data_IF_573778288343
#
_entry.id   IF_573778288343
#
_cell.length_a   1.000
_cell.length_b   1.000
_cell.length_c   1.000
_cell.angle_alpha   90.00
_cell.angle_beta   90.00
_cell.angle_gamma   90.00
#
_symmetry.space_group_name_H-M   'P 1'
#
loop_
_entity.id
_entity.type
_entity.pdbx_description
1 polymer ?
#
# COMPACT_ATOMS: atom_id res chain seq x y z
N UNK A 1 11.00 -11.35 -1.11
CA UNK A 1 9.83 -10.47 -1.06
C UNK A 1 8.87 -11.59 -1.10
N UNK A 2 8.91 -12.38 -0.12
CA UNK A 2 7.52 -13.31 -0.24
C UNK A 2 6.22 -12.95 0.18
N UNK A 3 5.43 -13.48 -0.12
CA UNK A 3 3.68 -13.17 -0.02
C UNK A 3 3.30 -12.90 1.39
N UNK A 4 2.37 -12.42 1.63
CA UNK A 4 1.72 -12.66 3.07
C UNK A 4 1.68 -13.58 3.88
N UNK A 5 2.30 -14.43 4.85
CA UNK A 5 2.39 -15.62 5.08
C UNK A 5 0.60 -15.37 6.23
N UNK A 6 -0.13 -16.50 5.57
CA UNK A 6 -1.56 -16.39 5.76
C UNK A 6 -2.04 -17.74 6.98
N UNK A 7 -1.02 -17.80 7.40
CA UNK A 7 -1.34 -19.19 8.65
C UNK A 7 -2.41 -19.88 8.69
N UNK A 8 -3.44 -19.70 9.47
CA UNK A 8 -4.75 -20.70 9.14
C UNK A 8 -5.40 -20.54 7.98
N UNK A 9 -5.30 -19.58 7.19
CA UNK A 9 -5.72 -19.47 5.86
C UNK A 9 -5.13 -20.32 4.78
N UNK A 10 -3.50 -20.44 5.47
CA UNK A 10 -3.09 -21.24 3.64
C UNK A 10 -4.23 -22.64 3.33
N UNK A 11 -4.09 -22.79 2.13
CA UNK A 11 -4.66 -24.05 1.84
C UNK A 11 -5.97 -23.77 1.66
N UNK A 12 -6.40 -23.25 1.95
CA UNK A 12 -8.24 -22.56 2.34
C UNK A 12 -8.79 -22.45 0.76
N UNK A 13 -9.64 -22.43 0.68
CA UNK A 13 -10.59 -21.96 -0.48
C UNK A 13 -10.90 -20.73 0.26
N UNK A 14 -11.41 -19.86 -0.63
CA UNK A 14 -12.68 -18.94 0.03
C UNK A 14 -13.49 -18.94 0.97
N UNK A 15 -14.03 -19.86 0.22
CA UNK A 15 -15.43 -20.75 0.99
C UNK A 15 -14.98 -21.36 2.62
N UNK A 16 -14.53 -22.33 2.27
CA UNK A 16 -13.76 -22.87 3.74
C UNK A 16 -12.89 -21.68 4.79
N UNK A 17 -12.34 -20.86 4.19
CA UNK A 17 -11.93 -19.77 5.25
C UNK A 17 -12.94 -18.66 5.95
N UNK A 18 -13.85 -18.76 5.30
CA UNK A 18 -15.26 -17.56 5.57
C UNK A 18 -16.41 -18.27 6.74
N UNK A 19 -15.64 -19.83 6.59
CA UNK A 19 -16.62 -20.48 7.32
C UNK A 19 -15.97 -21.12 8.44
N UNK A 20 -14.99 -21.72 8.25
CA UNK A 20 -13.88 -22.08 9.23
C UNK A 20 -12.60 -21.19 10.52
N UNK A 21 -12.07 -20.00 9.67
CA UNK A 21 -11.58 -19.22 10.17
C UNK A 21 -12.12 -17.81 10.04
N UNK A 22 -13.14 -17.92 10.52
CA UNK A 22 -14.02 -16.70 9.69
C UNK A 22 -13.50 -15.38 10.65
N UNK A 23 -12.94 -15.62 11.71
CA UNK A 23 -12.10 -14.20 11.98
C UNK A 23 -11.19 -13.76 11.39
N UNK A 24 -10.19 -14.35 11.19
CA UNK A 24 -9.03 -14.32 10.33
C UNK A 24 -9.54 -13.89 8.70
N UNK A 25 -10.63 -14.47 8.64
CA UNK A 25 -10.99 -14.44 6.93
C UNK A 25 -11.48 -12.92 6.90
N UNK A 26 -12.17 -11.99 7.81
CA UNK A 26 -12.39 -10.91 8.07
C UNK A 26 -11.13 -9.58 8.21
N UNK A 27 -10.20 -10.36 8.90
CA UNK A 27 -8.94 -9.39 8.46
C UNK A 27 -8.43 -9.37 7.11
N UNK A 28 -8.07 -10.56 6.19
CA UNK A 28 -7.71 -10.52 4.87
C UNK A 28 -8.98 -9.56 4.26
N UNK A 29 -10.03 -10.36 3.85
CA UNK A 29 -11.08 -9.44 3.26
C UNK A 29 -10.88 -8.00 3.46
N UNK A 30 -10.82 -7.12 4.53
CA UNK A 30 -10.99 -5.80 4.83
C UNK A 30 -10.00 -5.62 3.80
N UNK A 31 -8.55 -5.85 3.56
CA UNK A 31 -7.55 -5.61 2.92
C UNK A 31 -8.27 -5.89 1.18
N UNK A 32 -8.34 -7.39 0.56
CA UNK A 32 -9.02 -7.48 -0.47
C UNK A 32 -10.30 -6.64 -1.24
N UNK A 33 -11.01 -6.20 0.09
CA UNK A 33 -12.14 -5.18 -0.54
C UNK A 33 -11.88 -3.73 -0.66
N UNK A 34 -10.27 -3.34 -0.63
CA UNK A 34 -10.08 -2.18 -1.25
C UNK A 34 -10.67 -1.29 -0.21
N UNK A 35 -11.00 -0.99 0.77
CA UNK A 35 -11.42 -0.62 1.62
C UNK A 35 -10.36 0.09 2.97
N UNK A 36 -10.58 1.16 3.78
CA UNK A 36 -9.93 1.59 4.83
C UNK A 36 -9.48 0.18 5.72
N UNK A 37 -8.62 -0.34 5.84
CA UNK A 37 -7.71 -1.31 7.31
C UNK A 37 -8.18 -0.60 8.34
N UNK A 38 -8.53 -0.90 9.40
CA UNK A 38 -8.77 -0.19 10.57
C UNK A 38 -7.19 -0.81 11.23
N UNK A 39 -6.92 0.22 12.04
CA UNK A 39 -5.47 0.04 12.92
C UNK A 39 -5.79 -1.29 13.60
N UNK A 40 -6.49 -1.92 14.23
CA UNK A 40 -6.89 -3.15 14.81
C UNK A 40 -6.29 -4.35 13.93
N UNK A 41 -6.73 -4.51 12.28
CA UNK A 41 -6.74 -5.09 11.74
C UNK A 41 -5.39 -5.07 11.07
N UNK A 42 -4.93 -4.36 11.17
CA UNK A 42 -3.72 -3.67 10.68
C UNK A 42 -2.72 -4.38 11.53
N UNK A 43 -2.91 -4.34 12.95
CA UNK A 43 -1.86 -5.02 13.87
C UNK A 43 -2.40 -6.51 14.27
N UNK A 44 -3.52 -6.71 13.86
CA UNK A 44 -3.60 -8.17 14.44
C UNK A 44 -2.94 -9.19 13.28
N UNK A 45 -2.45 -10.11 13.67
CA UNK A 45 -1.62 -11.20 13.07
C UNK A 45 -3.09 -12.14 12.32
N UNK A 46 -2.97 -12.63 11.13
CA UNK A 46 -3.25 -14.03 11.19
C UNK A 46 -3.00 -15.02 12.25
N UNK A 47 -4.34 -15.89 12.67
CA UNK A 47 -3.71 -17.12 13.36
C UNK A 47 -2.93 -18.10 12.95
N UNK A 48 -2.45 -19.17 13.53
CA UNK A 48 -1.65 -20.11 12.86
C UNK A 48 -0.26 -19.37 12.51
N UNK A 49 0.24 -19.06 13.17
CA UNK A 49 1.66 -18.29 13.19
C UNK A 49 1.69 -17.58 11.59
N UNK A 50 0.41 -16.35 11.62
CA UNK A 50 0.66 -15.73 10.26
C UNK A 50 1.28 -14.46 10.41
N UNK A 51 1.28 -13.49 9.58
CA UNK A 51 1.67 -12.01 9.64
C UNK A 51 0.33 -11.31 10.10
N UNK A 52 1.11 -10.32 10.55
CA UNK A 52 0.10 -9.24 10.09
C UNK A 52 0.17 -8.29 9.01
N UNK A 53 -1.20 -7.69 9.11
CA UNK A 53 -0.48 -6.47 7.55
C UNK A 53 0.64 -5.99 8.09
N UNK A 54 1.02 -4.87 9.05
CA UNK A 54 1.89 -4.16 9.66
C UNK A 54 3.34 -5.26 9.45
N UNK A 55 3.32 -6.30 9.54
CA UNK A 55 4.68 -6.76 9.49
C UNK A 55 4.88 -6.92 7.75
N UNK A 56 3.85 -7.20 7.63
CA UNK A 56 4.18 -7.62 5.86
C UNK A 56 4.55 -6.63 5.36
N UNK A 57 3.87 -4.82 5.40
CA UNK A 57 4.45 -3.90 5.13
C UNK A 57 5.86 -3.66 5.74
N UNK A 58 6.31 -3.51 6.92
CA UNK A 58 7.53 -3.05 7.24
C UNK A 58 8.85 -4.52 6.70
N UNK A 59 8.43 -5.53 6.98
CA UNK A 59 9.47 -5.89 6.24
C UNK A 59 9.45 -6.04 4.51
N UNK A 60 8.46 -5.45 4.41
CA UNK A 60 8.58 -5.27 2.72
C UNK A 60 9.61 -4.13 2.17
N UNK A 61 8.63 -2.51 3.11
CA UNK A 61 9.51 -1.72 3.02
C UNK A 61 11.10 -1.86 3.05
N UNK A 62 11.63 -2.50 4.15
CA UNK A 62 12.74 -2.28 5.16
C UNK A 62 13.93 -3.14 3.69
N UNK A 63 13.38 -3.98 3.25
CA UNK A 63 13.93 -4.75 2.13
C UNK A 63 14.26 -4.33 0.69
N UNK A 64 12.99 -3.51 0.69
CA UNK A 64 13.35 -2.29 -0.70
C UNK A 64 14.47 -1.25 -0.56
N UNK A 65 14.03 -0.87 0.66
CA UNK A 65 15.11 0.47 1.20
C UNK A 65 16.54 0.11 1.00
N UNK A 66 16.56 -1.02 1.57
CA UNK A 66 18.07 -1.55 1.88
C UNK A 66 18.63 -2.06 0.53
N UNK A 67 17.75 -2.84 -0.30
CA UNK A 67 18.16 -2.38 -2.03
C UNK A 67 18.66 -0.66 -2.78
N UNK A 68 17.46 -0.07 -2.66
CA UNK A 68 17.43 1.35 -2.89
C UNK A 68 19.32 1.81 -2.39
N UNK A 69 19.18 1.79 -0.61
CA UNK A 69 20.57 2.34 -0.32
C UNK A 69 21.63 1.53 -0.79
N UNK A 70 21.78 -0.05 -1.13
CA UNK A 70 23.09 -0.38 -1.83
C UNK A 70 23.08 -0.13 -2.91
N UNK A 71 22.20 -0.30 -3.89
CA UNK A 71 22.32 0.30 -5.57
C UNK A 71 23.05 2.12 -5.45
N UNK A 72 22.30 2.87 -4.79
CA UNK A 72 23.07 4.39 -4.42
C UNK A 72 24.31 4.51 -4.02
N UNK A 73 24.65 3.72 -3.48
CA UNK A 73 26.18 3.44 -3.07
C UNK A 73 26.81 2.63 -4.15
N UNK A 74 26.59 1.75 -5.20
CA UNK A 74 27.36 1.41 -6.34
C UNK A 74 26.85 2.26 -7.55
N UNK A 75 25.73 2.83 -7.94
CA UNK A 75 25.48 3.33 -8.80
C UNK A 75 24.75 4.79 -8.65
N UNK A 76 25.24 5.81 -9.43
CA UNK A 76 25.33 7.52 -9.09
C UNK A 76 23.28 7.27 -9.34
N UNK A 77 22.67 8.33 -8.52
CA UNK A 77 21.35 8.58 -7.81
C UNK A 77 20.19 8.35 -9.10
N UNK A 78 20.00 7.63 -9.82
CA UNK A 78 18.90 7.69 -10.97
C UNK A 78 19.09 6.08 -11.04
N UNK A 79 19.18 4.93 -9.48
CA UNK A 79 19.16 3.75 -10.24
C UNK A 79 17.50 3.03 -10.01
N UNK A 80 17.34 2.54 -11.54
CA UNK A 80 15.90 1.75 -11.18
C UNK A 80 16.18 0.33 -10.51
N UNK A 81 15.67 -0.21 -9.67
CA UNK A 81 15.37 -1.19 -9.11
C UNK A 81 13.65 -2.07 -9.42
N UNK A 82 14.41 -3.36 -10.20
CA UNK A 82 12.64 -3.97 -10.07
C UNK A 82 12.95 -5.29 -9.40
N UNK A 83 11.39 -5.24 -8.61
CA UNK A 83 11.45 -6.39 -7.88
C UNK A 83 9.99 -7.15 -8.19
N UNK A 84 10.14 -8.47 -8.23
CA UNK A 84 8.80 -9.27 -8.86
C UNK A 84 8.72 -10.41 -7.21
N UNK A 85 6.69 -9.94 -6.85
CA UNK A 85 6.79 -9.96 -5.84
C UNK A 85 5.04 -10.58 -5.59
N UNK A 86 4.42 -10.18 -4.47
CA UNK A 86 2.67 -11.26 -5.02
C UNK A 86 1.96 -9.80 -4.82
N UNK A 87 0.97 -9.84 -4.61
CA UNK A 87 -0.41 -9.11 -4.54
C UNK A 87 -0.51 -8.65 -3.01
N UNK A 88 -0.54 -9.64 -1.88
CA UNK A 88 -0.21 -9.19 -0.90
C UNK A 88 0.81 -8.14 -0.05
N UNK A 89 2.06 -8.36 -0.95
CA UNK A 89 3.02 -7.41 -1.25
C UNK A 89 2.85 -6.20 -0.88
N UNK A 90 2.02 -6.41 -2.73
CA UNK A 90 1.96 -4.87 -3.40
C UNK A 90 1.39 -4.02 -2.77
N UNK A 91 0.03 -4.89 -2.37
CA UNK A 91 -0.74 -4.05 -1.14
C UNK A 91 -0.25 -3.51 -0.18
N UNK A 92 0.79 -4.11 0.16
CA UNK A 92 0.82 -3.15 1.75
C UNK A 92 1.82 -1.94 1.77
N UNK A 93 2.62 -2.12 0.13
CA UNK A 93 3.39 -1.14 -0.53
C UNK A 93 2.64 -0.02 -0.99
N UNK A 94 1.15 -0.26 -1.23
CA UNK A 94 0.26 0.76 -1.62
C UNK A 94 -0.03 1.55 -0.30
N UNK A 95 -0.39 0.76 0.40
CA UNK A 95 -0.88 1.17 1.90
C UNK A 95 -0.05 1.99 2.71
N UNK A 96 1.52 1.95 2.53
CA UNK A 96 2.56 2.33 2.96
C UNK A 96 2.68 4.03 2.47
N UNK A 97 2.76 4.11 1.11
CA UNK A 97 2.41 5.45 0.20
C UNK A 97 1.57 6.04 0.87
N UNK A 98 0.29 5.76 0.74
CA UNK A 98 -1.32 6.19 1.28
C UNK A 98 -0.99 6.46 2.76
N UNK A 99 -0.57 5.98 3.81
CA UNK A 99 -0.52 6.27 5.08
C UNK A 99 0.47 7.52 4.88
N UNK A 100 1.22 7.81 4.37
CA UNK A 100 2.65 8.48 4.77
C UNK A 100 2.26 9.82 4.32
N UNK A 101 0.81 10.01 3.64
CA UNK A 101 0.31 11.33 2.31
C UNK A 101 -0.46 12.06 3.35
N UNK A 102 -1.42 10.97 4.05
CA UNK A 102 -2.87 11.84 4.73
C UNK A 102 -1.69 11.76 6.56
N UNK A 103 -0.94 11.93 6.76
CA UNK A 103 0.10 12.70 7.67
C UNK A 103 0.49 13.96 7.57
N UNK A 104 0.53 14.16 6.14
CA UNK A 104 0.80 15.80 5.76
C UNK A 104 -0.36 16.33 5.68
N UNK A 105 -1.07 16.18 5.39
CA UNK A 105 -2.40 17.30 5.25
C UNK A 105 -2.85 18.03 6.53
N UNK A 106 -2.71 17.08 7.49
CA UNK A 106 -2.53 17.64 8.83
C UNK A 106 -1.31 18.44 9.73
N UNK A 107 -0.64 18.76 9.18
CA UNK A 107 -0.05 19.89 9.83
C UNK A 107 -0.45 21.21 9.31
N UNK A 108 -0.33 21.81 10.21
CA UNK A 108 -0.84 23.31 10.14
C UNK A 108 0.02 25.00 9.57
N UNK A 109 -0.08 24.91 8.18
CA UNK A 109 0.76 26.01 7.90
C UNK A 109 1.08 27.11 8.52
N UNK A 110 2.56 27.29 9.23
CA UNK A 110 2.83 28.42 9.74
C UNK A 110 3.53 28.89 8.97
N UNK A 111 3.35 29.61 8.47
CA UNK A 111 4.20 31.06 7.85
C UNK A 111 2.97 31.85 6.77
N UNK A 112 2.75 33.31 7.90
CA UNK A 112 1.75 33.98 6.48
C UNK A 112 1.43 35.59 7.75
N UNK A 113 2.92 35.90 7.49
CA UNK A 113 2.58 37.13 7.87
C UNK A 113 1.13 38.10 7.46
N UNK A 114 0.84 39.12 8.86
CA UNK A 114 -0.46 39.95 8.57
C UNK A 114 -0.73 40.74 7.52
N UNK A 115 -1.82 41.20 7.32
CA UNK A 115 -2.62 42.21 7.32
C UNK A 115 -4.09 42.33 7.11
N UNK A 116 -4.81 43.15 8.18
CA UNK A 116 -5.99 43.28 8.53
C UNK A 116 -7.05 44.00 7.53
N UNK A 117 -8.22 43.35 7.14
CA UNK A 117 -9.51 44.24 6.87
C UNK A 117 -11.08 43.53 7.12
N UNK A 118 -11.71 44.25 7.84
CA UNK A 118 -12.57 43.38 8.26
C UNK A 118 -13.49 42.95 7.06
N UNK A 119 -14.93 42.41 7.05
CA UNK A 119 -15.46 41.96 6.41
C UNK A 119 -16.12 40.65 6.49
N UNK A 120 -17.25 40.78 7.33
CA UNK A 120 -18.05 39.41 8.00
C UNK A 120 -18.34 38.75 6.81
N UNK A 121 -18.02 37.28 6.30
CA UNK A 121 -18.81 36.06 5.28
C UNK A 121 -18.48 35.22 6.49
N UNK A 122 -20.10 34.41 6.07
CA UNK A 122 -19.98 33.47 6.91
C UNK A 122 -19.52 32.24 6.21
N UNK A 123 -18.05 31.36 6.77
CA UNK A 123 -17.76 30.72 5.91
C UNK A 123 -18.20 29.60 6.49
N UNK A 124 -19.43 28.86 6.48
CA UNK A 124 -19.91 27.55 6.78
C UNK A 124 -18.81 26.62 5.59
N UNK A 125 -17.93 26.40 6.17
CA UNK A 125 -16.61 25.35 5.95
C UNK A 125 -17.31 24.39 5.29
N UNK A 126 -17.45 24.18 4.29
CA UNK A 126 -17.99 22.69 3.58
C UNK A 126 -16.62 22.07 4.19
N UNK A 127 -16.33 21.05 4.78
CA UNK A 127 -15.17 19.77 4.86
C UNK A 127 -15.67 19.43 3.62
N UNK A 128 -15.14 19.41 2.22
CA UNK A 128 -14.99 18.04 1.36
C UNK A 128 -14.62 17.04 1.97
N UNK A 129 -15.67 15.77 2.18
CA UNK A 129 -15.00 14.65 2.26
C UNK A 129 -13.87 14.55 1.83
N UNK A 130 -12.52 14.03 2.51
CA UNK A 130 -11.25 13.34 1.51
C UNK A 130 -11.72 12.36 1.06
N UNK A 131 -11.44 12.56 -0.37
CA UNK A 131 -11.67 11.78 -1.02
C UNK A 131 -10.78 10.30 -1.10
N UNK A 132 -10.83 9.31 -0.51
CA UNK A 132 -10.04 8.25 -0.35
C UNK A 132 -9.93 7.89 -1.77
N UNK A 133 -8.65 7.85 -2.23
CA UNK A 133 -8.52 7.42 -3.65
C UNK A 133 -8.74 5.93 -3.22
N UNK A 134 -10.16 5.11 -3.81
CA UNK A 134 -9.95 3.73 -3.72
C UNK A 134 -9.13 2.91 -4.86
N UNK A 135 -7.74 2.13 -4.43
CA UNK A 135 -7.21 1.59 -5.33
C UNK A 135 -8.09 0.28 -5.73
N UNK A 136 -7.41 -0.10 -6.89
CA UNK A 136 -8.13 -1.74 -7.12
C UNK A 136 -6.77 -2.78 -7.02
N UNK A 137 -7.32 -3.40 -6.27
CA UNK A 137 -6.32 -5.10 -6.33
C UNK A 137 -5.35 -4.95 -7.45
N UNK A 138 -4.28 -5.17 -7.06
CA UNK A 138 -3.13 -5.85 -8.12
C UNK A 138 -3.69 -7.15 -8.76
N UNK A 139 -3.52 -7.17 -9.88
CA UNK A 139 -3.90 -8.54 -10.75
C UNK A 139 -2.75 -9.22 -11.53
N UNK A 140 -2.55 -10.14 -11.67
CA UNK A 140 -1.91 -11.41 -12.11
C UNK A 140 -0.80 -10.09 -12.92
N UNK A 141 0.83 -10.32 -13.01
CA UNK A 141 1.45 -9.80 -14.06
C UNK A 141 1.30 -8.46 -14.43
N UNK A 142 0.59 -7.45 -13.10
CA UNK A 142 0.93 -5.94 -13.02
C UNK A 142 1.83 -5.37 -12.52
N UNK A 143 2.15 -4.03 -13.28
CA UNK A 143 3.09 -3.36 -13.20
C UNK A 143 2.54 -2.47 -11.77
N UNK A 144 3.25 -2.04 -10.84
CA UNK A 144 3.45 -0.84 -10.04
C UNK A 144 4.69 -0.13 -9.99
N UNK A 145 4.92 0.93 -10.11
CA UNK A 145 6.14 2.13 -10.48
C UNK A 145 5.56 3.36 -8.73
N UNK A 146 6.60 2.97 -8.07
CA UNK A 146 6.96 3.88 -7.76
C UNK A 146 8.24 4.53 -6.97
N UNK A 147 7.60 6.25 -6.72
CA UNK A 147 9.10 7.14 -7.19
C UNK A 147 9.58 6.89 -5.35
N UNK A 148 11.03 6.79 -4.86
CA UNK A 148 11.29 6.95 -3.39
C UNK A 148 12.43 7.99 -3.60
N UNK A 149 12.30 9.08 -2.77
CA UNK A 149 13.28 10.18 -3.02
C UNK A 149 13.73 10.20 -1.12
N UNK A 150 14.79 10.57 -0.74
CA UNK A 150 15.41 11.39 0.19
C UNK A 150 14.13 11.74 0.91
N UNK A 151 13.89 11.73 2.24
CA UNK A 151 12.93 12.56 2.67
C UNK A 151 13.29 13.40 3.74
N UNK A 152 13.01 14.05 4.57
CA UNK A 152 13.92 15.59 5.52
C UNK A 152 15.41 14.82 5.60
N UNK A 153 16.41 15.71 5.69
CA UNK A 153 17.92 15.48 6.27
C UNK A 153 17.74 15.15 7.71
N UNK A 154 16.38 15.50 8.74
CA UNK A 154 16.32 15.31 10.09
C UNK A 154 15.89 13.78 9.89
N UNK A 155 15.13 13.10 9.34
CA UNK A 155 14.78 11.86 9.63
C UNK A 155 15.48 10.99 8.76
N UNK A 156 16.16 10.90 7.86
CA UNK A 156 17.05 9.87 7.27
C UNK A 156 15.68 8.93 6.52
N UNK A 157 14.34 9.34 6.34
CA UNK A 157 13.15 8.31 5.70
C UNK A 157 13.58 8.18 4.45
N UNK A 158 12.87 7.26 3.67
CA UNK A 158 13.00 7.68 2.68
C UNK A 158 11.23 8.01 2.38
N UNK A 159 10.61 8.48 1.21
CA UNK A 159 9.87 9.09 1.02
C UNK A 159 9.29 8.62 -0.29
N UNK A 160 8.13 7.90 0.26
CA UNK A 160 7.66 6.65 -1.17
C UNK A 160 6.44 7.56 -1.52
N UNK A 161 6.14 7.92 -3.46
CA UNK A 161 5.01 7.81 -3.92
C UNK A 161 4.95 7.06 -4.95
N UNK A 162 3.64 7.32 -5.30
CA UNK A 162 2.89 6.23 -6.80
C UNK A 162 3.33 7.16 -7.60
N UNK A 163 4.00 6.29 -8.83
CA UNK A 163 3.80 6.66 -10.15
C UNK A 163 2.61 6.01 -11.08
N UNK A 164 2.67 4.71 -11.10
CA UNK A 164 1.72 3.94 -11.78
C UNK A 164 1.56 2.81 -10.69
N UNK A 165 0.28 2.43 -10.75
CA UNK A 165 -0.74 1.63 -9.68
C UNK A 165 -1.42 0.34 -10.61
N UNK A 166 -0.67 -0.98 -10.13
CA UNK A 166 -1.59 -2.09 -11.04
C UNK A 166 -1.71 -1.79 -12.81
N UNK A 167 -0.57 -1.69 -13.36
CA UNK A 167 -0.65 -1.42 -15.25
C UNK A 167 -0.77 -2.40 -15.43
N UNK A 168 -1.68 -3.12 -16.26
CA UNK A 168 -1.91 -4.45 -17.21
C UNK A 168 -2.17 -3.93 -18.71
N UNK A 169 -1.78 -2.73 -19.10
CA UNK A 169 -1.77 -1.91 -20.41
C UNK A 169 -1.09 -2.73 -21.51
N UNK A 170 0.28 -3.41 -20.87
CA UNK A 170 1.02 -4.45 -21.81
C UNK A 170 0.40 -5.82 -22.23
N UNK A 171 -0.51 -6.14 -20.91
CA UNK A 171 -1.69 -7.64 -21.34
C UNK A 171 -2.45 -7.43 -22.62
N UNK A 172 -2.14 -6.53 -23.68
CA UNK A 172 -3.25 -6.44 -24.54
C UNK A 172 -2.94 -7.47 -25.48
N UNK A 173 -4.10 -8.18 -26.14
CA UNK A 173 -4.00 -9.29 -27.27
C UNK A 173 -4.93 -10.64 -27.15
N UNK A 174 -4.26 -11.93 -27.49
CA UNK A 174 -4.39 -13.10 -27.08
C UNK A 174 -4.32 -14.21 -25.60
N UNK A 175 -3.12 -13.04 -25.32
CA UNK A 175 -2.32 -13.59 -24.22
C UNK A 175 -2.53 -13.06 -23.34
N UNK A 176 -3.70 -12.67 -23.06
CA UNK A 176 -4.43 -12.55 -21.60
C UNK A 176 -4.51 -13.62 -20.92
N UNK A 177 -3.85 -13.53 -19.35
CA UNK A 177 -3.87 -15.35 -19.02
C UNK A 177 -4.88 -15.50 -18.90
N UNK A 178 -5.02 -16.44 -20.09
CA UNK A 178 -6.14 -17.59 -20.53
C UNK A 178 -6.64 -17.96 -18.49
N UNK A 179 -7.41 -17.36 -17.89
CA UNK A 179 -7.86 -18.37 -17.01
C UNK A 179 -7.73 -19.84 -16.48
N UNK A 180 -6.55 -20.69 -16.56
CA UNK A 180 -5.96 -21.76 -16.80
C UNK A 180 -7.23 -22.56 -15.82
N UNK A 181 -8.07 -23.28 -16.36
CA UNK A 181 -9.15 -23.86 -16.06
C UNK A 181 -8.35 -25.00 -15.51
N UNK A 182 -7.55 -25.17 -14.12
CA UNK A 182 -7.14 -26.12 -13.73
C UNK A 182 -8.29 -27.05 -13.54
N UNK A 183 -8.67 -27.92 -13.96
CA UNK A 183 -9.39 -28.88 -13.33
C UNK A 183 -8.97 -30.22 -12.07
N UNK A 184 -9.88 -29.78 -10.71
CA UNK A 184 -9.68 -30.31 -10.09
C UNK A 184 -9.67 -31.58 -9.50
#
# INVERSE_FOLDING_TARGET
LNEWNLGSLEGLTKAEASVSCHEDWKIFRQWCDGGDVSAEHAETPISGDGESMDDVRHRSVACLETAIKQSSLENHDDSLIVAVTHGGVLGQLLRHCTMENDHRDDLPQQGGLERNTSASITNETTVQPQHTRKYARASNACISIFLVTPGDTKTSQLQWSILSWADTSHLTGDDKPISAHYEK
#
